data_IF_572483402794
#
_entry.id   IF_572483402794
#
_cell.length_a   1.000
_cell.length_b   1.000
_cell.length_c   1.000
_cell.angle_alpha   90.00
_cell.angle_beta   90.00
_cell.angle_gamma   90.00
#
_symmetry.space_group_name_H-M   'P 1'
#
loop_
_entity.id
_entity.type
_entity.pdbx_description
1 polymer ?
#
# COMPACT_ATOMS: atom_id res chain seq x y z
N UNK A 1 12.53 8.53 -38.70
CA UNK A 1 10.92 8.20 -39.17
C UNK A 1 10.11 8.54 -37.62
N UNK A 2 10.15 9.93 -37.28
CA UNK A 2 9.30 9.68 -35.48
C UNK A 2 7.58 9.15 -36.01
N UNK A 3 7.61 8.36 -35.25
CA UNK A 3 6.15 7.76 -35.18
C UNK A 3 5.32 8.00 -34.32
N UNK A 4 4.83 9.01 -34.64
CA UNK A 4 3.55 9.52 -33.30
C UNK A 4 2.57 9.31 -33.44
N UNK A 5 1.98 8.20 -33.86
CA UNK A 5 0.65 7.44 -34.05
C UNK A 5 0.53 7.66 -32.15
N UNK A 6 -0.80 8.55 -32.64
CA UNK A 6 -2.08 8.55 -31.98
C UNK A 6 -2.59 7.19 -31.73
N UNK A 7 -2.69 6.58 -31.08
CA UNK A 7 -3.36 5.35 -31.15
C UNK A 7 -4.81 5.39 -30.03
N UNK A 8 -5.82 5.57 -31.29
CA UNK A 8 -6.98 5.11 -30.11
C UNK A 8 -7.26 4.29 -30.31
N UNK A 9 -7.26 3.46 -28.37
CA UNK A 9 -8.19 2.43 -27.99
C UNK A 9 -9.51 2.75 -27.75
N UNK A 10 -10.02 1.56 -28.49
CA UNK A 10 -11.13 1.45 -28.62
C UNK A 10 -12.07 0.33 -27.33
N UNK A 11 -13.06 1.04 -27.38
CA UNK A 11 -14.30 1.02 -26.27
C UNK A 11 -14.55 -0.78 -25.79
N UNK A 12 -14.62 -0.87 -24.57
CA UNK A 12 -14.96 -2.13 -24.44
C UNK A 12 -16.60 -1.89 -23.88
N UNK A 13 -17.70 -2.63 -24.20
CA UNK A 13 -19.03 -2.68 -23.49
C UNK A 13 -18.42 -3.25 -21.64
N UNK A 14 -18.93 -1.75 -21.40
CA UNK A 14 -19.26 -2.05 -19.84
C UNK A 14 -20.63 -2.43 -19.85
N UNK A 15 -21.11 -3.46 -19.08
CA UNK A 15 -22.55 -4.12 -18.53
C UNK A 15 -23.44 -3.35 -17.76
N UNK A 16 -24.29 -2.63 -17.67
CA UNK A 16 -24.64 -1.67 -17.09
C UNK A 16 -24.34 -2.53 -15.19
N UNK A 17 -23.62 -1.49 -14.82
CA UNK A 17 -23.39 -1.80 -13.02
C UNK A 17 -24.67 -1.02 -12.31
N UNK A 18 -25.11 -2.10 -10.93
CA UNK A 18 -26.06 -1.78 -10.33
C UNK A 18 -26.04 -0.71 -9.43
N UNK A 19 -26.93 0.14 -8.88
CA UNK A 19 -26.39 1.03 -8.45
C UNK A 19 -26.44 0.70 -6.74
N UNK A 20 -25.14 0.85 -5.62
CA UNK A 20 -25.68 0.83 -4.89
C UNK A 20 -25.87 2.17 -3.91
N UNK A 21 -26.93 1.73 -2.77
CA UNK A 21 -27.26 2.67 -2.04
C UNK A 21 -25.80 2.73 -0.54
N UNK A 22 -26.06 4.50 -0.62
CA UNK A 22 -25.05 5.39 -0.18
C UNK A 22 -25.18 5.20 0.96
N UNK A 23 -23.62 4.70 1.95
CA UNK A 23 -24.36 4.54 3.70
C UNK A 23 -23.96 6.09 4.27
N UNK A 24 -24.62 6.18 5.18
CA UNK A 24 -24.43 7.33 6.36
C UNK A 24 -23.38 7.29 7.38
N UNK A 25 -22.51 8.06 7.20
CA UNK A 25 -21.10 7.61 8.36
C UNK A 25 -21.06 9.40 8.81
N UNK A 26 -20.74 9.58 9.62
CA UNK A 26 -20.50 10.81 10.14
C UNK A 26 -19.31 11.35 9.92
N UNK A 27 -19.12 12.86 9.24
CA UNK A 27 -17.80 13.51 8.57
C UNK A 27 -17.66 14.52 9.09
N UNK A 28 -16.01 13.81 8.97
CA UNK A 28 -15.06 14.68 9.09
C UNK A 28 -15.22 15.77 7.65
N UNK A 29 -15.04 17.38 7.42
CA UNK A 29 -15.14 17.79 6.43
C UNK A 29 -14.93 16.91 5.08
N UNK A 30 -15.62 16.34 4.47
CA UNK A 30 -15.14 15.53 2.97
C UNK A 30 -14.05 16.36 2.49
N UNK A 31 -13.22 16.03 2.13
CA UNK A 31 -12.66 16.67 0.94
C UNK A 31 -12.91 16.66 -0.29
N UNK A 32 -13.44 17.49 -0.74
CA UNK A 32 -14.03 17.76 -2.16
C UNK A 32 -13.12 17.70 -3.63
N UNK A 33 -12.19 17.56 -2.94
CA UNK A 33 -10.99 18.12 -4.31
C UNK A 33 -11.71 17.02 -5.36
N UNK A 34 -11.48 16.88 -7.06
CA UNK A 34 -11.90 15.68 -7.50
C UNK A 34 -10.69 15.01 -7.43
N UNK A 35 -10.93 13.26 -7.37
CA UNK A 35 -10.10 12.26 -7.60
C UNK A 35 -9.95 12.13 -9.63
N UNK A 36 -8.64 12.42 -9.77
CA UNK A 36 -8.23 11.88 -11.06
C UNK A 36 -7.63 10.62 -10.41
N UNK A 37 -7.64 9.24 -11.29
CA UNK A 37 -7.11 8.12 -11.39
C UNK A 37 -6.69 8.39 -12.76
N UNK A 38 -5.41 7.81 -12.60
CA UNK A 38 -3.94 7.53 -13.33
C UNK A 38 -4.52 6.40 -14.17
N UNK A 39 -5.18 6.17 -14.51
CA UNK A 39 -5.12 4.36 -15.25
C UNK A 39 -3.70 4.11 -15.79
N UNK A 40 -3.11 3.16 -15.24
CA UNK A 40 -2.19 2.25 -16.03
C UNK A 40 -2.40 0.99 -16.45
N UNK A 41 -2.06 0.77 -17.81
CA UNK A 41 -2.76 -0.39 -18.85
C UNK A 41 -2.32 -1.34 -18.44
N UNK A 42 -4.04 -1.77 -18.08
CA UNK A 42 -3.29 -3.78 -17.76
C UNK A 42 -3.34 -3.85 -16.29
N UNK A 43 -3.48 -3.10 -15.46
CA UNK A 43 -3.12 -2.61 -13.92
C UNK A 43 -4.64 -2.72 -13.02
N UNK A 44 -6.24 -3.50 -13.77
CA UNK A 44 -6.93 -3.42 -13.49
C UNK A 44 -8.21 -2.06 -13.25
N UNK A 45 -7.44 -1.33 -13.90
CA UNK A 45 -8.23 0.73 -14.05
C UNK A 45 -9.66 0.52 -14.58
N UNK A 46 -10.22 -0.71 -14.97
CA UNK A 46 -11.70 -0.69 -15.77
C UNK A 46 -12.38 -0.89 -14.80
N UNK A 47 -11.84 -2.15 -13.31
CA UNK A 47 -12.59 -2.31 -11.95
C UNK A 47 -12.66 -1.23 -11.21
N UNK A 48 -11.82 -0.15 -11.04
CA UNK A 48 -11.72 0.99 -10.66
C UNK A 48 -12.66 2.05 -11.02
N UNK A 49 -12.64 1.83 -12.68
CA UNK A 49 -13.27 2.90 -13.18
C UNK A 49 -15.07 2.86 -12.98
N UNK A 50 -15.10 1.15 -12.96
CA UNK A 50 -16.49 0.96 -12.80
C UNK A 50 -17.00 0.97 -11.19
N UNK A 51 -16.22 0.97 -10.06
CA UNK A 51 -15.91 1.24 -8.86
C UNK A 51 -16.50 2.60 -8.74
N UNK A 52 -16.03 3.40 -9.37
CA UNK A 52 -16.85 5.10 -9.33
C UNK A 52 -18.14 5.47 -9.81
N UNK A 53 -17.94 4.87 -11.31
CA UNK A 53 -19.43 5.13 -11.66
C UNK A 53 -20.44 4.30 -11.25
N UNK A 54 -20.23 3.30 -10.12
CA UNK A 54 -21.42 2.62 -9.57
C UNK A 54 -22.17 3.51 -8.64
N UNK A 55 -21.64 4.24 -8.07
CA UNK A 55 -22.00 5.30 -7.13
C UNK A 55 -22.06 7.00 -7.42
N UNK A 56 -21.43 7.42 -8.22
CA UNK A 56 -20.71 8.79 -8.50
C UNK A 56 -22.11 9.20 -9.70
N UNK A 57 -23.09 10.59 -9.95
CA UNK A 57 -22.98 10.85 -10.90
C UNK A 57 -22.75 10.63 -12.10
N UNK A 58 -23.14 10.77 -13.54
CA UNK A 58 -22.04 10.45 -14.55
C UNK A 58 -21.78 11.91 -15.36
N UNK A 59 -22.62 13.06 -15.22
CA UNK A 59 -22.17 14.75 -14.84
C UNK A 59 -20.59 14.54 -14.56
N UNK A 60 -20.45 14.27 -13.17
CA UNK A 60 -19.66 14.39 -12.53
C UNK A 60 -18.33 13.35 -12.38
N UNK A 61 -18.61 12.29 -13.70
CA UNK A 61 -17.32 12.10 -13.92
C UNK A 61 -16.51 12.12 -15.26
N UNK A 62 -15.44 12.10 -15.31
CA UNK A 62 -14.94 12.44 -16.83
C UNK A 62 -13.59 11.68 -17.23
N UNK A 63 -13.33 11.24 -18.85
CA UNK A 63 -14.45 11.23 -19.82
C UNK A 63 -15.87 10.54 -19.15
N UNK A 64 -16.93 11.00 -19.74
CA UNK A 64 -18.48 10.23 -19.57
C UNK A 64 -18.10 8.89 -20.60
N UNK A 65 -19.07 7.91 -19.69
CA UNK A 65 -19.41 6.28 -20.73
C UNK A 65 -19.51 6.95 -21.62
N UNK A 66 -19.70 6.15 -22.91
CA UNK A 66 -18.56 4.81 -22.78
C UNK A 66 -17.31 5.67 -22.85
N UNK A 67 -16.81 6.75 -23.50
CA UNK A 67 -15.33 6.90 -23.19
C UNK A 67 -14.53 6.90 -22.25
N UNK A 68 -13.79 5.89 -21.92
CA UNK A 68 -13.28 5.04 -20.60
C UNK A 68 -11.85 5.71 -20.64
N UNK A 69 -11.18 6.50 -21.45
CA UNK A 69 -9.60 6.81 -21.22
C UNK A 69 -9.46 8.38 -21.58
N UNK A 70 -9.35 10.06 -20.63
CA UNK A 70 -8.98 11.08 -21.36
C UNK A 70 -7.14 10.78 -22.50
N UNK A 71 -7.32 11.02 -23.44
CA UNK A 71 -6.06 10.79 -24.27
C UNK A 71 -5.47 12.88 -24.24
N UNK A 72 -4.42 13.00 -24.74
CA UNK A 72 -4.06 14.38 -24.61
C UNK A 72 -4.38 15.41 -25.31
N UNK A 73 -5.50 15.25 -26.38
CA UNK A 73 -6.36 16.29 -26.61
C UNK A 73 -7.44 16.68 -25.99
N UNK A 74 -7.99 15.68 -25.45
CA UNK A 74 -9.24 15.99 -24.89
C UNK A 74 -9.16 16.28 -23.42
N UNK A 75 -8.37 17.78 -23.54
CA UNK A 75 -7.72 18.46 -22.27
C UNK A 75 -8.87 19.71 -21.90
N UNK A 76 -9.02 20.33 -23.18
CA UNK A 76 -9.43 21.01 -23.31
C UNK A 76 -11.00 21.36 -22.75
N UNK A 77 -12.12 20.43 -23.26
CA UNK A 77 -13.35 19.68 -22.35
C UNK A 77 -13.18 19.38 -20.73
N UNK A 78 -12.21 19.11 -20.46
CA UNK A 78 -12.18 18.06 -19.24
C UNK A 78 -11.81 19.71 -18.37
N UNK A 79 -11.13 20.71 -18.50
CA UNK A 79 -10.78 21.48 -18.28
C UNK A 79 -12.12 22.87 -17.46
N UNK A 80 -12.98 22.90 -18.66
CA UNK A 80 -13.94 23.45 -18.29
C UNK A 80 -15.23 23.23 -17.87
N UNK A 81 -15.66 21.87 -17.47
CA UNK A 81 -16.30 21.08 -16.12
C UNK A 81 -15.65 20.67 -15.04
N UNK A 82 -14.08 20.80 -14.89
CA UNK A 82 -13.66 20.70 -13.33
C UNK A 82 -14.27 21.02 -12.25
N UNK A 83 -15.12 22.28 -12.19
CA UNK A 83 -15.82 22.73 -10.91
C UNK A 83 -17.12 21.72 -10.39
N UNK A 84 -17.50 20.85 -11.26
CA UNK A 84 -18.70 20.21 -11.02
C UNK A 84 -18.10 18.44 -11.38
N UNK A 85 -16.84 18.46 -11.09
CA UNK A 85 -16.43 16.76 -11.69
C UNK A 85 -15.72 16.35 -10.08
N UNK A 86 -16.34 15.08 -9.75
CA UNK A 86 -15.75 14.28 -9.01
C UNK A 86 -14.57 13.17 -8.99
N UNK A 87 -14.50 12.70 -10.18
CA UNK A 87 -13.52 11.90 -10.50
C UNK A 87 -13.82 12.03 -12.14
N UNK A 88 -12.14 11.79 -12.74
CA UNK A 88 -11.56 12.20 -13.52
C UNK A 88 -10.78 10.52 -14.09
N UNK A 89 -10.86 10.10 -15.13
CA UNK A 89 -9.35 8.94 -15.32
C UNK A 89 -9.25 8.79 -16.62
N UNK A 90 -8.03 8.51 -16.91
CA UNK A 90 -7.41 8.19 -18.06
C UNK A 90 -5.95 7.90 -18.26
N UNK A 91 -5.36 7.69 -19.30
CA UNK A 91 -3.88 7.27 -19.43
C UNK A 91 -3.09 8.79 -19.99
N UNK A 92 -2.32 9.47 -19.33
CA UNK A 92 -1.96 10.61 -18.85
C UNK A 92 -0.38 10.32 -19.63
N UNK A 93 -0.17 10.83 -21.23
CA UNK A 93 1.36 10.75 -21.68
C UNK A 93 1.42 12.36 -20.97
N UNK A 94 1.18 13.82 -20.58
CA UNK A 94 1.62 14.74 -20.25
C UNK A 94 0.82 15.22 -19.16
N UNK A 95 2.05 15.39 -18.48
CA UNK A 95 1.79 16.13 -16.69
C UNK A 95 0.04 16.97 -16.14
N UNK A 96 -0.38 16.12 -14.94
CA UNK A 96 -1.68 16.25 -14.84
C UNK A 96 -1.79 17.63 -14.37
N UNK A 97 -0.88 18.64 -13.97
CA UNK A 97 -0.90 19.71 -13.55
C UNK A 97 -1.03 20.96 -14.80
N UNK A 98 -0.88 20.39 -15.90
CA UNK A 98 -1.52 20.73 -17.21
C UNK A 98 -3.18 20.78 -17.22
N UNK A 99 -3.81 19.75 -16.30
CA UNK A 99 -5.51 19.99 -15.95
C UNK A 99 -5.45 20.82 -14.91
N UNK A 100 -4.92 21.11 -14.06
CA UNK A 100 -5.05 21.19 -12.36
C UNK A 100 -4.09 21.39 -11.83
N UNK A 101 -4.07 22.27 -11.01
CA UNK A 101 -2.95 22.59 -9.73
C UNK A 101 -2.83 21.64 -8.91
N UNK A 102 -1.68 20.89 -8.43
CA UNK A 102 -1.60 19.38 -7.30
C UNK A 102 -2.37 19.72 -6.51
N UNK A 103 -2.39 21.08 -6.32
CA UNK A 103 -3.22 21.37 -4.66
C UNK A 103 -4.53 21.43 -4.49
N UNK A 104 -5.05 21.15 -5.74
CA UNK A 104 -6.58 21.16 -6.12
C UNK A 104 -7.01 19.73 -6.69
N UNK A 105 -6.18 18.55 -6.40
CA UNK A 105 -6.27 17.47 -7.23
C UNK A 105 -6.06 16.26 -6.23
N UNK A 106 -7.08 15.47 -6.68
CA UNK A 106 -6.19 14.09 -5.63
C UNK A 106 -6.15 12.81 -6.11
N UNK A 107 -4.46 12.29 -6.72
CA UNK A 107 -4.32 12.18 -7.75
C UNK A 107 -4.55 10.17 -6.71
N UNK A 108 -4.72 9.36 -7.86
CA UNK A 108 -4.95 7.98 -7.82
C UNK A 108 -4.33 6.94 -8.38
N UNK A 109 -3.69 6.05 -8.59
CA UNK A 109 -3.25 4.68 -9.31
C UNK A 109 -3.53 3.42 -8.73
N UNK A 110 -3.53 2.71 -9.52
CA UNK A 110 -2.80 1.15 -9.53
C UNK A 110 -1.81 0.54 -10.39
N UNK A 111 -1.01 -0.16 -9.77
CA UNK A 111 0.49 -0.89 -9.78
C UNK A 111 -0.29 -2.38 -9.57
N UNK A 112 0.57 -3.39 -10.67
CA UNK A 112 0.75 -4.83 -10.62
C UNK A 112 2.30 -5.33 -10.51
N UNK A 113 2.35 -6.44 -10.31
CA UNK A 113 3.62 -7.22 -10.64
C UNK A 113 4.26 -6.99 -11.79
N UNK A 114 5.10 -6.38 -11.90
CA UNK A 114 5.90 -5.74 -13.65
C UNK A 114 5.77 -6.54 -14.74
N UNK A 115 6.46 -8.21 -14.34
CA UNK A 115 6.12 -9.16 -15.00
C UNK A 115 4.85 -9.51 -15.65
N UNK A 116 3.48 -9.83 -14.76
CA UNK A 116 2.54 -9.99 -15.41
C UNK A 116 1.69 -9.05 -15.86
N UNK A 117 2.07 -7.45 -15.46
CA UNK A 117 1.55 -6.44 -15.85
C UNK A 117 2.29 -6.57 -17.71
N UNK A 118 3.52 -6.98 -18.15
CA UNK A 118 4.13 -6.99 -19.33
C UNK A 118 3.48 -8.06 -20.14
N UNK A 119 3.09 -9.13 -19.69
CA UNK A 119 2.86 -10.71 -20.44
C UNK A 119 1.45 -10.31 -20.30
N UNK A 120 0.20 -9.64 -19.68
CA UNK A 120 -0.87 -9.28 -19.49
C UNK A 120 -0.92 -8.11 -20.73
N UNK A 121 -0.18 -7.25 -21.05
CA UNK A 121 -0.17 -6.26 -22.04
C UNK A 121 -0.02 -6.71 -23.69
N UNK A 122 0.87 -7.52 -23.56
CA UNK A 122 1.65 -8.69 -24.89
C UNK A 122 0.19 -9.19 -24.87
N UNK A 123 0.00 -10.19 -24.46
CA UNK A 123 -1.00 -11.03 -24.85
C UNK A 123 -2.78 -10.51 -24.91
N UNK A 124 -3.10 -8.93 -24.82
CA UNK A 124 -4.00 -7.90 -24.81
C UNK A 124 -3.91 -7.83 -26.26
N UNK A 125 -2.70 -7.32 -26.80
CA UNK A 125 -2.37 -7.25 -28.34
C UNK A 125 -2.89 -8.51 -29.13
N UNK A 126 -2.25 -9.60 -28.75
CA UNK A 126 -2.01 -10.83 -29.27
C UNK A 126 -3.44 -11.24 -29.84
N UNK A 127 -4.53 -10.87 -28.64
CA UNK A 127 -6.04 -11.07 -28.64
C UNK A 127 -7.44 -10.19 -29.34
N UNK A 128 -7.02 -9.11 -29.44
CA UNK A 128 -7.54 -8.19 -29.42
C UNK A 128 -7.43 -7.28 -31.05
N UNK A 129 -8.14 -8.21 -31.77
CA UNK A 129 -7.77 -7.51 -33.32
C UNK A 129 -7.97 -6.46 -33.59
N UNK A 130 -8.94 -5.66 -33.50
CA UNK A 130 -8.79 -4.15 -33.51
C UNK A 130 -7.57 -3.32 -33.07
N UNK A 131 -6.54 -3.72 -32.31
CA UNK A 131 -5.44 -2.87 -32.19
C UNK A 131 -4.47 -2.86 -32.74
N UNK A 132 -3.56 -2.19 -33.15
CA UNK A 132 -2.52 -1.57 -34.24
C UNK A 132 -1.56 -2.72 -33.94
N UNK A 133 -1.05 -3.23 -33.08
CA UNK A 133 -0.31 -3.77 -32.28
C UNK A 133 -0.77 -5.70 -32.85
N UNK A 134 -1.99 -5.66 -33.20
CA UNK A 134 -2.56 -6.99 -33.45
C UNK A 134 -1.60 -7.82 -34.24
N UNK A 135 -1.76 -7.47 -35.25
CA UNK A 135 -0.96 -8.16 -36.18
C UNK A 135 0.58 -8.59 -35.84
N UNK A 136 1.40 -7.81 -35.35
CA UNK A 136 2.54 -7.65 -34.92
C UNK A 136 3.01 -8.98 -33.93
N UNK A 137 2.33 -8.57 -32.68
CA UNK A 137 2.01 -9.37 -31.24
C UNK A 137 1.63 -10.81 -31.73
N UNK A 138 0.92 -10.77 -33.05
CA UNK A 138 0.68 -12.07 -33.20
C UNK A 138 1.55 -13.36 -34.14
N UNK A 139 2.58 -12.58 -34.79
CA UNK A 139 3.33 -13.41 -35.04
C UNK A 139 4.96 -13.01 -34.47
N UNK A 140 5.42 -12.41 -33.70
CA UNK A 140 6.08 -12.68 -32.79
C UNK A 140 6.43 -13.44 -31.59
N UNK A 141 6.82 -13.99 -31.40
CA UNK A 141 7.27 -14.57 -29.99
C UNK A 141 7.07 -13.03 -28.68
N UNK A 142 6.95 -13.45 -27.87
CA UNK A 142 6.89 -12.04 -26.51
C UNK A 142 8.42 -11.87 -26.42
N UNK A 143 9.60 -12.55 -26.62
CA UNK A 143 10.58 -11.88 -26.28
C UNK A 143 11.40 -10.91 -27.94
N UNK A 144 10.70 -12.02 -29.07
CA UNK A 144 10.90 -10.83 -29.88
C UNK A 144 10.15 -9.75 -30.12
N UNK A 145 9.18 -9.33 -29.65
CA UNK A 145 7.90 -8.79 -29.31
C UNK A 145 8.69 -7.29 -28.76
N UNK A 146 9.16 -7.92 -27.70
CA UNK A 146 9.66 -6.44 -26.60
C UNK A 146 11.16 -6.12 -26.82
N UNK A 147 11.83 -6.99 -28.38
CA UNK A 147 13.28 -6.77 -28.61
C UNK A 147 12.73 -5.56 -29.61
N UNK A 148 11.76 -5.57 -30.18
CA UNK A 148 11.36 -4.71 -31.42
C UNK A 148 10.77 -3.59 -30.83
N UNK A 149 9.93 -3.65 -29.67
CA UNK A 149 8.95 -2.72 -29.55
C UNK A 149 9.44 -2.39 -27.41
N UNK A 150 10.56 -1.93 -27.34
CA UNK A 150 11.17 -1.75 -26.39
C UNK A 150 10.09 -1.12 -24.88
N UNK A 151 9.39 -0.02 -25.73
CA UNK A 151 9.00 0.95 -24.47
C UNK A 151 7.76 0.11 -24.23
N UNK A 152 7.14 -1.31 -24.30
CA UNK A 152 6.46 -2.36 -23.70
C UNK A 152 6.78 -2.56 -22.00
N UNK A 153 8.64 -2.55 -22.54
CA UNK A 153 9.18 -3.61 -21.12
C UNK A 153 9.88 -2.51 -20.51
N UNK A 154 10.46 -1.46 -20.89
CA UNK A 154 11.50 -0.34 -20.29
C UNK A 154 10.25 0.28 -19.45
N UNK A 155 10.79 -0.42 -18.14
CA UNK A 155 9.74 0.35 -16.62
C UNK A 155 8.33 1.37 -16.86
N UNK A 156 7.53 0.59 -17.73
CA UNK A 156 6.28 1.05 -18.30
C UNK A 156 5.37 1.98 -17.07
N UNK A 157 5.03 1.25 -15.67
CA UNK A 157 4.57 1.94 -15.01
C UNK A 157 4.84 3.19 -14.31
N UNK A 158 6.42 3.08 -14.26
CA UNK A 158 7.07 4.24 -13.56
C UNK A 158 7.22 4.83 -14.53
N UNK A 159 6.98 5.20 -15.74
CA UNK A 159 7.45 5.57 -17.03
C UNK A 159 5.84 6.07 -17.00
N UNK A 160 4.26 6.00 -17.17
CA UNK A 160 3.50 6.49 -17.12
C UNK A 160 2.78 7.44 -15.83
N UNK A 161 3.69 7.01 -14.31
CA UNK A 161 3.33 7.64 -13.54
C UNK A 161 4.70 9.26 -13.50
N UNK A 162 5.56 8.79 -13.99
CA UNK A 162 6.79 10.04 -14.12
C UNK A 162 6.20 10.87 -15.20
N UNK A 163 5.81 10.86 -15.91
CA UNK A 163 4.88 11.40 -16.75
C UNK A 163 3.70 12.15 -16.56
N UNK A 164 2.64 11.68 -15.98
CA UNK A 164 1.49 12.26 -15.42
C UNK A 164 1.93 13.20 -14.16
N UNK A 165 3.00 13.04 -13.44
CA UNK A 165 3.70 13.21 -12.51
C UNK A 165 4.31 15.08 -12.65
N UNK A 166 5.18 14.98 -14.13
CA UNK A 166 5.21 15.83 -14.64
C UNK A 166 6.90 15.97 -14.38
N UNK A 167 7.64 15.14 -13.35
CA UNK A 167 9.12 14.59 -13.62
C UNK A 167 9.73 14.55 -14.74
N UNK A 168 9.92 15.49 -15.58
CA UNK A 168 10.34 15.52 -16.72
C UNK A 168 12.22 15.09 -16.52
N UNK A 169 12.54 14.57 -17.30
CA UNK A 169 13.90 14.20 -17.17
C UNK A 169 14.65 12.92 -16.43
N UNK A 170 13.89 12.82 -15.82
CA UNK A 170 14.10 11.22 -14.86
C UNK A 170 14.15 9.98 -16.26
N UNK A 171 15.17 9.79 -16.91
CA UNK A 171 15.32 8.77 -17.48
C UNK A 171 14.70 7.66 -17.11
N UNK A 172 13.69 6.91 -17.42
CA UNK A 172 13.05 5.26 -16.66
C UNK A 172 14.48 4.65 -16.79
N UNK A 173 15.37 4.64 -17.17
CA UNK A 173 16.40 4.06 -17.08
C UNK A 173 17.59 4.01 -16.00
N UNK A 174 17.17 4.77 -15.23
CA UNK A 174 17.79 5.89 -13.98
C UNK A 174 17.36 5.50 -12.77
N UNK A 175 16.82 4.02 -12.72
CA UNK A 175 16.75 3.21 -11.76
C UNK A 175 15.57 3.43 -10.42
N UNK A 176 15.75 2.10 -9.68
CA UNK A 176 15.05 1.95 -8.29
C UNK A 176 14.28 3.20 -7.58
N UNK A 177 15.25 4.09 -7.10
CA UNK A 177 15.22 5.36 -6.45
C UNK A 177 13.88 6.04 -6.74
N UNK A 178 13.70 5.65 -8.53
CA UNK A 178 12.50 7.23 -9.08
C UNK A 178 11.27 6.13 -8.46
N UNK A 179 10.84 4.97 -8.61
CA UNK A 179 10.11 4.05 -8.13
C UNK A 179 9.19 4.51 -6.81
N UNK A 180 10.17 4.50 -5.64
CA UNK A 180 9.38 5.23 -4.39
C UNK A 180 9.25 6.41 -4.73
N UNK A 181 10.05 7.29 -4.95
CA UNK A 181 9.54 8.11 -4.76
C UNK A 181 8.11 9.13 -5.52
N UNK A 182 8.18 8.39 -6.68
CA UNK A 182 6.67 8.63 -7.19
C UNK A 182 5.44 8.55 -6.38
N UNK A 183 5.68 7.32 -5.60
CA UNK A 183 4.49 7.16 -4.49
C UNK A 183 4.26 8.03 -4.09
N UNK A 184 4.99 8.57 -3.28
CA UNK A 184 4.92 10.35 -2.04
C UNK A 184 3.93 11.41 -2.76
N UNK A 185 4.29 11.62 -4.13
CA UNK A 185 3.53 12.42 -4.94
C UNK A 185 1.94 12.08 -5.04
N UNK A 186 0.99 10.84 -5.02
CA UNK A 186 0.11 10.02 -4.72
C UNK A 186 -0.91 10.32 -3.58
N UNK A 187 -2.13 10.64 -3.69
CA UNK A 187 -3.16 10.72 -2.73
C UNK A 187 -3.53 9.21 -2.25
N UNK A 188 -3.50 8.12 -3.25
CA UNK A 188 -3.88 6.75 -2.86
C UNK A 188 -2.79 5.73 -4.05
N UNK A 189 -2.78 4.61 -3.87
CA UNK A 189 -2.13 3.56 -4.75
C UNK A 189 -2.54 2.00 -4.19
N UNK A 190 -3.22 1.23 -5.18
CA UNK A 190 -3.82 0.23 -5.05
C UNK A 190 -2.52 -0.50 -5.53
N UNK A 191 -2.82 -2.07 -5.22
CA UNK A 191 -2.29 -2.98 -5.48
C UNK A 191 -2.92 -4.21 -6.57
N UNK A 192 -2.91 -4.36 -7.72
CA UNK A 192 -3.89 -5.40 -8.59
C UNK A 192 -3.93 -6.61 -7.73
N UNK A 193 -3.17 -7.13 -7.70
CA UNK A 193 -2.83 -8.93 -7.06
C UNK A 193 -3.72 -8.45 -5.31
N UNK A 194 -3.87 -7.53 -4.82
CA UNK A 194 -4.63 -6.87 -3.97
C UNK A 194 -5.42 -6.54 -4.18
N UNK A 195 -6.22 -6.56 -4.99
CA UNK A 195 -7.39 -5.46 -5.69
C UNK A 195 -8.50 -5.25 -4.35
N UNK A 196 -9.26 -6.33 -3.63
CA UNK A 196 -10.64 -6.19 -2.93
C UNK A 196 -9.79 -4.91 -1.98
N UNK A 197 -8.41 -5.80 -0.80
CA UNK A 197 -8.39 -4.77 -0.34
C UNK A 197 -7.69 -3.68 -0.26
N UNK A 198 -7.36 -3.56 -1.36
CA UNK A 198 -6.73 -1.95 -2.56
C UNK A 198 -8.19 -1.37 -2.57
N UNK A 199 -9.61 -1.96 -2.98
CA UNK A 199 -10.43 -1.26 -3.14
C UNK A 199 -11.69 -0.75 -2.29
N UNK A 200 -11.29 -1.71 -0.67
CA UNK A 200 -12.05 -1.13 0.67
C UNK A 200 -11.37 -0.24 0.96
N UNK A 201 -9.76 -0.33 1.02
CA UNK A 201 -8.97 0.89 1.30
C UNK A 201 -9.51 1.86 0.73
N UNK A 202 -9.39 1.64 -0.99
CA UNK A 202 -9.78 3.20 -1.42
C UNK A 202 -11.33 4.16 -1.01
N UNK A 203 -12.29 3.11 -1.06
CA UNK A 203 -13.59 3.14 -0.69
C UNK A 203 -13.53 3.89 0.48
N UNK A 204 -12.98 3.82 1.70
CA UNK A 204 -12.75 4.40 2.91
C UNK A 204 -11.96 5.61 2.99
N UNK A 205 -11.04 5.63 2.23
CA UNK A 205 -10.14 6.98 2.31
C UNK A 205 -10.48 7.95 1.48
N UNK A 206 -11.66 7.72 0.22
CA UNK A 206 -12.42 8.48 0.02
C UNK A 206 -13.82 8.48 0.04
N UNK A 207 -14.02 7.98 0.96
CA UNK A 207 -15.86 8.13 1.86
C UNK A 207 -16.35 7.72 0.71
N UNK A 208 -15.93 6.70 0.29
CA UNK A 208 -16.91 5.53 -0.79
C UNK A 208 -17.45 4.55 -0.57
N UNK A 209 -18.44 3.92 -0.63
CA UNK A 209 -18.97 2.58 -0.71
C UNK A 209 -18.26 1.68 -0.72
N UNK A 210 -18.07 0.64 0.24
CA UNK A 210 -17.11 -0.55 -0.51
C UNK A 210 -17.82 -1.48 -1.48
N UNK A 211 -17.02 -2.13 -2.35
CA UNK A 211 -17.61 -2.66 -3.72
C UNK A 211 -16.93 -4.16 -3.73
N UNK A 212 -17.68 -5.16 -4.08
CA UNK A 212 -16.51 -6.40 -4.31
C UNK A 212 -15.61 -6.31 -5.44
N UNK A 213 -14.89 -6.63 -5.34
CA UNK A 213 -13.65 -6.60 -6.68
C UNK A 213 -14.44 -7.51 -8.03
N UNK A 214 -14.86 -7.10 -8.83
CA UNK A 214 -15.44 -7.88 -9.96
C UNK A 214 -14.03 -7.96 -11.30
N UNK A 215 -14.39 -9.69 -11.74
CA UNK A 215 -13.15 -9.75 -12.38
C UNK A 215 -14.14 -9.43 -13.40
N UNK A 216 -13.90 -7.87 -13.93
CA UNK A 216 -14.63 -7.60 -15.80
C UNK A 216 -13.64 -7.79 -16.63
N UNK A 217 -12.59 -8.54 -16.75
CA UNK A 217 -11.15 -8.59 -17.76
C UNK A 217 -10.85 -10.07 -17.81
N UNK A 218 -11.70 -10.98 -17.44
CA UNK A 218 -10.76 -12.46 -17.69
C UNK A 218 -10.22 -12.23 -19.26
N UNK A 219 -9.06 -12.21 -19.86
CA UNK A 219 -8.52 -12.16 -20.74
C UNK A 219 -8.51 -13.55 -21.45
N UNK A 220 -8.49 -13.54 -23.08
CA UNK A 220 -8.87 -14.59 -23.95
C UNK A 220 -7.85 -15.92 -23.47
N UNK A 221 -6.58 -15.22 -23.38
CA UNK A 221 -5.29 -16.09 -22.84
C UNK A 221 -5.83 -17.11 -21.48
N UNK A 222 -5.18 -18.22 -21.94
CA UNK A 222 -4.96 -19.78 -20.95
C UNK A 222 -4.09 -18.98 -19.76
N UNK A 223 -4.39 -19.88 -18.55
CA UNK A 223 -3.43 -19.70 -17.62
C UNK A 223 -1.96 -20.27 -18.49
N UNK A 224 -1.99 -21.29 -19.19
CA UNK A 224 -0.67 -21.90 -19.44
C UNK A 224 0.21 -20.92 -20.27
N UNK A 225 -0.07 -19.89 -21.09
CA UNK A 225 0.21 -18.90 -22.19
C UNK A 225 0.55 -17.59 -21.02
N UNK A 226 -0.50 -17.22 -19.82
CA UNK A 226 0.32 -16.29 -19.26
C UNK A 226 1.73 -16.91 -18.56
N UNK A 227 1.60 -18.25 -18.31
CA UNK A 227 2.36 -18.61 -17.58
C UNK A 227 3.97 -18.95 -18.44
N UNK A 228 3.87 -18.92 -19.75
CA UNK A 228 5.13 -19.11 -20.47
C UNK A 228 5.36 -18.04 -20.41
N UNK A 229 4.24 -17.15 -21.16
CA UNK A 229 5.21 -15.48 -20.97
C UNK A 229 5.81 -15.15 -19.98
N UNK A 230 5.46 -15.14 -18.45
CA UNK A 230 5.97 -14.94 -17.55
C UNK A 230 7.51 -15.94 -17.20
N UNK A 231 7.55 -17.03 -17.86
CA UNK A 231 8.33 -17.47 -17.30
C UNK A 231 9.94 -17.43 -18.93
N UNK A 232 9.06 -16.44 -19.38
CA UNK A 232 10.46 -15.84 -20.59
C UNK A 232 10.85 -14.52 -19.64
N UNK A 233 9.67 -14.08 -18.85
CA UNK A 233 10.10 -12.42 -18.44
C UNK A 233 10.85 -12.66 -17.38
N UNK A 234 11.04 -13.85 -16.52
CA UNK A 234 11.60 -13.98 -15.61
C UNK A 234 13.44 -13.94 -16.39
N UNK A 235 13.67 -14.15 -16.95
CA UNK A 235 15.40 -14.11 -17.08
C UNK A 235 15.78 -12.83 -16.87
N UNK A 236 17.09 -12.86 -16.64
CA UNK A 236 18.11 -11.57 -16.31
C UNK A 236 17.90 -10.31 -17.29
N UNK A 237 17.53 -10.95 -18.21
CA UNK A 237 18.25 -9.99 -19.43
C UNK A 237 16.92 -9.29 -19.24
N UNK A 238 15.87 -9.51 -19.03
CA UNK A 238 14.19 -8.91 -19.04
C UNK A 238 13.96 -7.72 -17.65
N UNK A 239 14.53 -8.52 -16.50
CA UNK A 239 13.87 -8.31 -15.00
C UNK A 239 14.97 -6.74 -14.66
N UNK A 240 16.30 -6.67 -15.56
CA UNK A 240 16.60 -5.25 -15.37
C UNK A 240 15.80 -4.10 -16.06
N UNK A 241 15.62 -4.76 -16.89
CA UNK A 241 14.46 -3.80 -17.58
C UNK A 241 13.30 -3.57 -16.64
N UNK A 242 13.20 -3.66 -16.01
CA UNK A 242 11.75 -3.46 -15.05
C UNK A 242 12.02 -2.84 -13.45
N UNK A 243 13.55 -2.79 -13.33
CA UNK A 243 14.05 -2.79 -12.02
C UNK A 243 13.27 -1.44 -10.99
N UNK A 244 13.05 0.03 -11.78
CA UNK A 244 12.25 0.73 -11.24
C UNK A 244 10.56 0.26 -11.40
N UNK A 245 9.78 -0.35 -11.73
CA UNK A 245 8.58 -1.00 -11.65
C UNK A 245 8.74 -1.95 -10.54
N UNK A 246 9.19 -2.71 -10.24
CA UNK A 246 9.94 -3.54 -8.98
C UNK A 246 9.69 -2.76 -7.97
N UNK A 247 10.67 -1.59 -8.17
CA UNK A 247 10.74 -0.45 -6.67
C UNK A 247 9.59 -0.42 -6.08
N UNK A 248 8.30 0.40 -7.36
CA UNK A 248 7.53 0.97 -7.46
C UNK A 248 6.30 0.23 -7.10
N UNK A 249 6.56 -0.92 -7.15
CA UNK A 249 5.25 -1.91 -7.03
C UNK A 249 6.23 -2.32 -5.29
N UNK A 250 6.81 -2.27 -5.10
CA UNK A 250 7.75 -2.70 -3.09
C UNK A 250 6.81 -1.70 -2.91
N UNK A 251 7.17 -0.22 -2.66
CA UNK A 251 6.76 0.89 -2.44
C UNK A 251 5.65 1.12 -2.16
N UNK A 252 4.54 0.18 -3.10
CA UNK A 252 2.94 0.54 -3.08
C UNK A 252 2.37 -0.60 -2.15
N UNK A 253 3.02 -1.64 -1.85
CA UNK A 253 3.10 -2.41 -0.96
C UNK A 253 3.06 -2.22 0.39
N UNK A 254 4.31 -1.56 0.45
CA UNK A 254 4.40 -1.21 2.06
C UNK A 254 3.52 0.22 2.12
N UNK A 255 2.43 1.01 1.10
CA UNK A 255 2.15 2.21 1.21
C UNK A 255 0.71 1.46 1.75
N UNK A 256 0.67 0.41 0.96
CA UNK A 256 -1.00 -0.11 1.40
C UNK A 256 -1.13 -1.22 3.01
N UNK A 257 0.33 -1.66 3.25
CA UNK A 257 0.20 -2.34 4.37
C UNK A 257 0.61 -1.43 5.62
N UNK A 258 1.27 -0.43 5.68
CA UNK A 258 1.25 0.92 6.67
C UNK A 258 0.02 1.32 6.30
N UNK A 259 -0.94 1.62 5.37
CA UNK A 259 -2.20 2.00 5.58
C UNK A 259 -3.41 1.06 6.79
N UNK A 260 -3.10 -0.22 6.19
CA UNK A 260 -4.21 -1.00 7.23
C UNK A 260 -3.43 -1.13 8.30
N UNK A 261 -2.16 -0.86 8.31
CA UNK A 261 -2.17 -1.08 9.85
C UNK A 261 -1.93 0.27 10.41
N UNK A 262 -2.14 1.05 10.03
CA UNK A 262 -2.47 2.94 10.80
C UNK A 262 -3.93 2.32 11.44
N UNK A 263 -4.83 1.83 10.37
CA UNK A 263 -6.33 1.65 10.39
C UNK A 263 -6.75 0.60 11.40
N UNK A 264 -5.99 -0.61 11.21
CA UNK A 264 -5.98 -1.68 12.39
C UNK A 264 -5.74 -0.83 14.01
N UNK A 265 -4.85 -0.15 13.80
CA UNK A 265 -3.98 0.57 14.99
C UNK A 265 -5.10 1.92 15.52
N UNK A 266 -5.83 2.75 14.55
CA UNK A 266 -7.03 3.62 15.20
C UNK A 266 -8.19 2.90 15.51
N UNK A 267 -8.27 2.28 14.78
CA UNK A 267 -9.48 1.01 15.40
C UNK A 267 -9.39 0.68 17.01
N UNK A 268 -8.31 -0.24 16.75
CA UNK A 268 -7.54 -0.88 18.20
C UNK A 268 -7.93 -0.21 19.24
N UNK A 269 -7.19 1.33 19.25
CA UNK A 269 -7.25 2.51 19.93
C UNK A 269 -8.70 3.17 20.69
N UNK A 270 -9.40 2.77 19.44
CA UNK A 270 -10.94 3.15 19.75
C UNK A 270 -11.69 2.41 20.80
N UNK A 271 -11.02 1.09 20.47
CA UNK A 271 -11.74 0.16 21.33
C UNK A 271 -11.05 -0.15 22.60
N UNK A 272 -10.04 0.28 22.48
CA UNK A 272 -8.83 -0.01 23.85
C UNK A 272 -9.66 1.28 25.17
N UNK A 273 -9.74 2.47 24.16
CA UNK A 273 -9.80 4.00 25.17
C UNK A 273 -11.89 3.59 25.13
N UNK A 274 -12.32 3.26 24.64
CA UNK A 274 -14.03 2.53 24.67
C UNK A 274 -14.12 1.87 25.87
N UNK A 275 -12.69 0.38 26.17
CA UNK A 275 -12.66 -0.61 27.13
C UNK A 275 -12.52 0.69 28.58
N UNK A 276 -11.25 1.21 28.11
CA UNK A 276 -11.12 1.89 29.69
C UNK A 276 -11.77 2.91 29.96
N UNK A 277 -12.73 3.61 29.07
CA UNK A 277 -14.07 3.86 30.10
C UNK A 277 -14.76 3.39 30.57
N UNK A 278 -15.79 2.06 30.12
CA UNK A 278 -16.16 1.13 30.41
C UNK A 278 -17.61 1.09 29.88
N UNK A 279 -17.21 2.00 28.02
CA UNK A 279 -18.16 2.11 27.15
C UNK A 279 -18.39 1.11 26.08
N UNK A 280 -17.42 0.36 26.25
CA UNK A 280 -17.32 -0.83 25.01
C UNK A 280 -16.77 -2.17 25.89
N UNK A 281 -16.41 -2.80 25.01
CA UNK A 281 -15.70 -4.24 24.69
C UNK A 281 -14.22 -4.07 25.40
N UNK A 282 -13.63 -4.54 26.17
CA UNK A 282 -12.08 -4.36 26.89
C UNK A 282 -11.71 -5.04 26.03
N UNK A 283 -10.95 -4.96 25.47
CA UNK A 283 -9.88 -5.32 24.03
C UNK A 283 -8.73 -6.31 25.48
N UNK A 284 -8.24 -7.79 25.16
CA UNK A 284 -7.29 -7.92 25.70
C UNK A 284 -6.57 -6.92 26.60
N UNK A 285 -6.27 -6.68 27.56
CA UNK A 285 -5.03 -5.77 27.58
C UNK A 285 -4.05 -6.62 28.55
N UNK A 286 -2.66 -6.18 28.36
CA UNK A 286 -1.83 -6.34 28.74
C UNK A 286 -1.18 -6.21 30.30
N UNK A 287 -0.86 -4.69 30.56
CA UNK A 287 -1.33 -3.79 31.86
C UNK A 287 -2.05 -2.80 31.57
N UNK A 288 -2.51 -2.49 32.60
CA UNK A 288 -3.68 -1.39 33.22
C UNK A 288 -3.35 -0.83 34.14
N UNK A 289 -3.59 0.80 34.25
CA UNK A 289 -3.12 1.36 35.40
C UNK A 289 -4.61 2.16 35.38
N UNK A 290 -5.42 2.83 36.13
CA UNK A 290 -6.59 3.76 36.49
C UNK A 290 -6.68 3.65 35.14
N UNK A 291 -6.75 4.57 34.50
CA UNK A 291 -7.69 4.78 32.94
C UNK A 291 -6.81 5.09 31.50
N UNK A 292 -4.88 4.18 31.99
CA UNK A 292 -4.75 4.17 30.92
C UNK A 292 -4.18 2.43 30.86
N UNK A 293 -3.59 1.58 29.51
CA UNK A 293 -3.67 0.39 29.19
C UNK A 293 -2.83 0.39 27.73
N UNK A 294 -2.03 -1.13 27.61
CA UNK A 294 -1.90 -1.33 26.93
C UNK A 294 -1.90 -2.58 26.40
N UNK A 295 -1.79 -2.75 25.17
CA UNK A 295 -2.09 -4.34 24.67
C UNK A 295 -1.40 -4.32 23.09
N UNK A 296 -1.54 -5.40 22.83
CA UNK A 296 -0.81 -6.10 21.35
C UNK A 296 -1.45 -5.60 20.46
N UNK A 297 -0.34 -5.24 19.57
CA UNK A 297 -1.05 -4.78 17.76
C UNK A 297 -0.67 -5.51 16.89
N UNK A 298 0.41 -5.25 16.64
CA UNK A 298 1.23 -6.45 15.58
C UNK A 298 2.44 -7.05 15.63
N UNK A 299 2.48 -8.39 15.36
CA UNK A 299 3.72 -9.03 15.47
C UNK A 299 3.81 -9.97 16.54
N UNK A 300 3.30 -9.79 17.82
CA UNK A 300 3.00 -10.77 19.29
C UNK A 300 2.31 -12.11 19.09
N UNK A 301 2.81 -12.41 19.79
CA UNK A 301 2.66 -14.05 20.00
C UNK A 301 2.72 -14.66 21.78
N UNK A 302 1.59 -15.35 21.91
CA UNK A 302 1.79 -15.79 23.77
C UNK A 302 2.29 -17.21 23.61
N UNK A 303 3.17 -17.36 24.22
CA UNK A 303 4.04 -18.76 23.87
C UNK A 303 3.25 -20.13 24.62
N UNK A 304 2.16 -19.83 24.49
CA UNK A 304 0.85 -20.46 24.69
C UNK A 304 0.41 -21.11 24.12
N UNK A 305 0.56 -20.86 22.71
CA UNK A 305 0.13 -21.42 21.51
C UNK A 305 0.91 -22.75 20.65
N UNK A 306 2.40 -22.84 21.32
CA UNK A 306 3.64 -24.12 20.71
C UNK A 306 4.13 -24.83 22.01
N UNK A 307 3.04 -25.03 22.54
CA UNK A 307 2.56 -26.91 22.72
C UNK A 307 3.79 -27.25 24.44
N UNK A 308 3.86 -26.03 25.10
CA UNK A 308 4.46 -25.99 26.48
C UNK A 308 3.90 -25.54 27.11
N UNK A 309 3.15 -25.43 28.56
CA UNK A 309 2.90 -24.26 29.07
C UNK A 309 3.89 -24.13 30.40
N UNK A 310 4.90 -23.53 30.38
CA UNK A 310 5.58 -22.77 31.01
C UNK A 310 4.86 -21.78 31.89
N UNK A 311 5.13 -21.69 32.83
CA UNK A 311 4.52 -20.79 34.48
C UNK A 311 4.53 -19.62 34.03
N UNK A 312 5.25 -18.93 33.25
CA UNK A 312 5.28 -17.86 32.81
C UNK A 312 5.03 -17.02 31.68
N UNK A 313 3.87 -15.88 31.76
CA UNK A 313 3.79 -15.00 30.56
C UNK A 313 4.97 -14.56 29.92
N UNK A 314 5.74 -15.57 29.06
CA UNK A 314 6.52 -15.26 27.97
C UNK A 314 6.22 -14.70 26.72
N UNK A 315 6.37 -13.85 25.96
CA UNK A 315 6.05 -12.91 25.11
C UNK A 315 7.09 -13.12 23.79
N UNK A 316 6.47 -13.84 22.71
CA UNK A 316 7.59 -13.58 21.92
C UNK A 316 7.00 -13.00 20.39
N UNK A 317 7.91 -12.30 19.49
CA UNK A 317 7.25 -12.05 18.13
C UNK A 317 7.83 -12.53 16.92
N UNK A 318 7.28 -12.11 16.02
CA UNK A 318 8.32 -12.75 14.92
C UNK A 318 8.10 -12.00 13.17
N UNK A 319 7.22 -11.16 14.05
CA UNK A 319 7.83 -9.62 12.73
C UNK A 319 8.42 -8.97 12.67
N UNK A 320 9.32 -8.10 11.69
CA UNK A 320 10.13 -7.44 11.40
C UNK A 320 9.90 -5.94 12.53
N UNK A 321 8.85 -5.92 13.03
CA UNK A 321 8.86 -4.85 13.73
C UNK A 321 7.40 -4.92 14.30
N UNK A 322 7.54 -5.23 15.56
CA UNK A 322 6.08 -5.79 16.73
C UNK A 322 6.05 -4.51 17.24
N UNK A 323 4.52 -4.27 17.38
CA UNK A 323 4.37 -3.11 17.93
C UNK A 323 3.00 -3.19 19.14
N UNK A 324 3.11 -2.03 20.06
CA UNK A 324 1.98 -2.28 21.20
C UNK A 324 1.51 -0.86 21.00
N UNK A 325 -0.07 -0.88 21.30
CA UNK A 325 -0.31 0.28 21.38
C UNK A 325 -0.74 0.33 22.98
N UNK A 326 -0.38 1.64 22.98
CA UNK A 326 -0.54 2.45 24.48
C UNK A 326 -1.34 3.37 24.43
N UNK A 327 -2.59 3.47 25.25
CA UNK A 327 -3.70 5.12 25.20
C UNK A 327 -3.93 4.78 26.82
N UNK A 328 -4.31 6.06 27.28
CA UNK A 328 -4.69 6.82 28.36
C UNK A 328 -6.08 7.86 28.05
N UNK A 329 -6.67 7.32 28.56
CA UNK A 329 -8.32 8.27 28.35
C UNK A 329 -8.40 9.73 28.81
N UNK A 330 -7.53 9.96 30.07
CA UNK A 330 -7.36 11.31 30.31
C UNK A 330 -6.11 11.90 29.29
N UNK A 331 -5.22 11.45 28.60
CA UNK A 331 -3.92 11.93 28.29
C UNK A 331 -2.96 11.74 29.32
N UNK A 332 -3.42 11.36 30.62
CA UNK A 332 -1.90 11.38 31.55
C UNK A 332 -0.64 10.52 31.21
N UNK A 333 0.72 10.82 31.05
CA UNK A 333 1.19 10.83 30.69
C UNK A 333 1.61 9.10 31.53
N UNK A 334 2.59 7.86 31.12
CA UNK A 334 3.17 6.91 31.25
C UNK A 334 4.25 6.31 31.24
N UNK A 335 4.80 5.67 31.81
CA UNK A 335 5.67 5.19 31.78
C UNK A 335 5.56 3.44 31.70
N UNK A 336 6.37 3.05 30.12
CA UNK A 336 5.84 1.24 29.51
C UNK A 336 7.37 0.56 30.11
N UNK A 337 7.56 -0.31 31.36
CA UNK A 337 8.59 -0.84 31.40
C UNK A 337 8.32 -2.05 30.82
N UNK A 338 8.85 -2.96 30.32
CA UNK A 338 9.27 -4.13 29.28
C UNK A 338 10.61 -5.39 29.74
N UNK A 339 10.43 -5.92 30.22
CA UNK A 339 11.57 -6.88 31.24
C UNK A 339 12.00 -7.86 29.84
N UNK A 340 13.07 -7.77 28.89
CA UNK A 340 13.47 -8.55 28.28
C UNK A 340 14.09 -10.17 29.10
N UNK A 341 13.38 -10.90 28.23
CA UNK A 341 14.18 -12.19 28.52
C UNK A 341 15.57 -12.84 27.61
N UNK A 342 15.89 -12.87 26.18
CA UNK A 342 16.39 -12.78 26.05
C UNK A 342 16.46 -11.97 24.72
N UNK A 343 17.76 -11.67 24.23
CA UNK A 343 18.31 -10.83 22.89
C UNK A 343 18.91 -11.68 21.82
N UNK A 344 18.32 -12.78 21.65
CA UNK A 344 18.92 -13.53 20.03
C UNK A 344 19.51 -12.99 19.34
N UNK A 345 20.98 -12.62 19.36
CA UNK A 345 21.69 -11.84 18.17
C UNK A 345 21.14 -10.32 17.83
N UNK A 346 20.27 -9.48 18.90
CA UNK A 346 20.21 -8.06 18.51
C UNK A 346 21.49 -7.43 18.90
N UNK A 347 22.19 -6.45 18.32
CA UNK A 347 22.64 -5.02 18.90
C UNK A 347 21.67 -4.11 19.42
N UNK A 348 21.50 -4.70 21.01
CA UNK A 348 20.64 -4.07 21.61
C UNK A 348 21.20 -2.23 21.32
N UNK A 349 22.36 -1.54 21.58
CA UNK A 349 22.45 -0.39 21.28
C UNK A 349 21.95 0.53 20.20
N UNK A 350 21.04 -0.80 19.34
CA UNK A 350 20.76 -0.24 18.13
C UNK A 350 18.97 -0.57 18.63
N UNK A 351 18.27 -0.93 19.57
CA UNK A 351 17.24 -1.08 19.38
C UNK A 351 16.28 0.31 19.98
N UNK A 352 15.48 0.88 18.52
CA UNK A 352 14.77 2.35 18.90
C UNK A 352 13.63 1.58 18.97
N UNK A 353 12.81 2.66 19.81
CA UNK A 353 11.09 2.79 20.20
C UNK A 353 10.53 4.18 19.50
N UNK A 354 10.34 3.77 18.59
CA UNK A 354 9.26 4.80 18.20
C UNK A 354 7.68 4.84 18.49
N UNK A 355 7.50 5.84 18.99
CA UNK A 355 6.35 6.26 19.18
C UNK A 355 5.79 7.30 18.97
N UNK A 356 4.62 7.17 18.12
CA UNK A 356 4.22 7.73 16.98
C UNK A 356 4.92 7.98 15.63
N UNK A 357 5.14 9.30 15.63
CA UNK A 357 6.31 9.86 14.67
C UNK A 357 7.78 10.05 15.28
N UNK A 358 7.95 9.98 16.73
CA UNK A 358 9.05 10.10 17.22
C UNK A 358 10.08 9.10 17.56
N UNK A 359 11.45 8.84 17.03
CA UNK A 359 12.04 7.73 17.56
C UNK A 359 12.58 8.11 18.78
N UNK A 360 12.37 7.72 19.62
CA UNK A 360 13.31 7.63 21.03
C UNK A 360 14.37 6.48 21.38
N UNK A 361 15.66 6.82 21.24
CA UNK A 361 16.72 5.88 21.47
C UNK A 361 16.62 5.37 23.35
N UNK A 362 16.43 4.70 23.34
CA UNK A 362 16.47 3.16 24.49
C UNK A 362 18.23 3.59 24.89
N UNK A 363 18.42 4.04 26.15
CA UNK A 363 19.67 3.90 26.61
C UNK A 363 19.67 2.30 27.01
N UNK A 364 20.48 1.45 25.73
CA UNK A 364 20.82 0.31 25.98
C UNK A 364 22.09 0.16 27.13
N UNK A 365 22.24 0.35 28.31
CA UNK A 365 22.73 -0.43 29.51
C UNK A 365 23.06 -1.80 29.04
N UNK A 366 24.25 -2.48 28.17
CA UNK A 366 24.80 -3.78 27.90
C UNK A 366 23.79 -4.60 28.38
N UNK A 367 22.86 -5.05 28.10
CA UNK A 367 21.40 -6.05 27.44
C UNK A 367 21.69 -7.67 27.79
N UNK A 368 22.53 -7.80 29.02
CA UNK A 368 22.48 -9.26 29.66
C UNK A 368 21.01 -9.48 29.97
N UNK A 369 20.67 -10.91 29.76
CA UNK A 369 19.52 -11.45 30.67
C UNK A 369 18.93 -10.96 31.47
N UNK A 370 17.30 -10.60 31.38
CA UNK A 370 16.96 -9.65 32.38
C UNK A 370 17.05 -8.25 32.55
N UNK A 371 17.18 -7.38 30.93
CA UNK A 371 17.18 -5.97 31.18
C UNK A 371 15.92 -5.07 30.97
N UNK A 372 15.76 -4.36 31.47
CA UNK A 372 14.64 -3.35 31.81
C UNK A 372 14.51 -2.33 30.30
N UNK A 373 13.74 -2.37 29.66
CA UNK A 373 13.40 -1.07 28.28
C UNK A 373 12.20 -0.30 28.61
N UNK A 374 12.43 1.00 29.49
CA UNK A 374 11.75 2.06 30.00
C UNK A 374 11.87 2.92 28.92
N UNK A 375 10.45 3.58 28.49
CA UNK A 375 10.17 4.49 27.46
C UNK A 375 8.84 5.08 28.32
N UNK A 376 8.74 6.53 28.15
CA UNK A 376 7.84 7.06 28.25
C UNK A 376 7.02 7.54 27.57
N UNK A 377 5.62 8.08 27.60
CA UNK A 377 4.47 8.25 26.69
C UNK A 377 4.03 9.41 27.42
N UNK A 378 4.47 11.22 26.89
CA UNK A 378 4.52 12.04 27.94
C UNK A 378 2.73 12.72 26.83
N UNK A 379 2.16 12.95 27.41
CA UNK A 379 0.74 13.92 27.79
C UNK A 379 0.34 14.41 26.41
N UNK A 380 1.76 15.03 25.43
CA UNK A 380 1.85 15.98 24.31
C UNK A 380 1.45 14.95 23.25
N UNK A 381 2.13 14.02 23.69
CA UNK A 381 2.32 13.05 22.75
C UNK A 381 0.75 12.09 22.52
N UNK A 382 0.56 11.87 23.80
CA UNK A 382 -1.22 11.61 24.03
C UNK A 382 -2.04 12.32 23.01
N UNK A 383 -1.97 13.53 23.39
CA UNK A 383 -2.57 14.76 22.74
C UNK A 383 -2.80 14.56 21.18
N UNK A 384 -1.44 14.51 20.58
CA UNK A 384 -1.04 14.49 18.77
C UNK A 384 -1.39 13.39 18.83
N UNK A 385 -2.07 11.97 19.00
CA UNK A 385 -2.05 10.81 18.59
C UNK A 385 -3.64 10.16 19.30
N UNK A 386 -4.77 11.29 19.26
CA UNK A 386 -5.67 10.91 20.15
C UNK A 386 -5.73 10.29 21.27
N UNK A 387 -4.93 10.33 22.62
CA UNK A 387 -4.96 9.50 23.33
C UNK A 387 -4.75 8.18 23.33
N UNK A 388 -4.17 7.61 22.45
CA UNK A 388 -3.72 6.36 22.05
C UNK A 388 -2.49 6.20 20.76
N UNK A 389 -0.57 5.42 21.78
CA UNK A 389 -0.45 6.14 20.80
C UNK A 389 0.55 4.05 20.25
N UNK A 390 1.13 4.27 19.06
CA UNK A 390 1.84 2.87 18.48
C UNK A 390 3.11 3.02 18.78
N UNK A 391 3.68 1.78 20.09
CA UNK A 391 4.78 1.83 19.80
C UNK A 391 5.64 0.82 19.15
N UNK A 392 6.13 1.12 18.52
CA UNK A 392 7.02 0.10 17.51
C UNK A 392 8.73 -0.05 18.18
N UNK A 393 8.75 -1.50 18.31
CA UNK A 393 10.34 -1.86 18.58
C UNK A 393 10.98 -1.97 17.02
N UNK A 394 11.86 -1.01 17.05
CA UNK A 394 12.65 -1.11 15.99
C UNK A 394 14.13 -1.81 15.61
N UNK A 395 14.66 -2.78 14.96
CA UNK A 395 16.30 -3.19 14.85
C UNK A 395 16.85 -2.62 14.37
N UNK A 396 18.25 -3.24 13.97
CA UNK A 396 19.22 -1.72 13.98
C UNK A 396 19.30 -1.53 12.64
N UNK A 397 19.04 -2.29 11.50
CA UNK A 397 18.91 -1.81 10.34
C UNK A 397 17.26 -0.59 9.80
N UNK A 398 16.65 -0.37 11.14
CA UNK A 398 15.45 0.77 10.21
C UNK A 398 14.22 -0.23 10.11
N UNK A 399 13.13 0.02 9.82
CA UNK A 399 12.06 -0.17 9.23
C UNK A 399 12.06 -0.95 8.09
N UNK A 400 12.73 -0.77 7.51
CA UNK A 400 13.13 -1.01 6.05
C UNK A 400 13.66 -1.91 5.45
N UNK A 401 14.55 -3.08 6.69
CA UNK A 401 14.89 -4.06 5.90
C UNK A 401 13.97 -5.16 5.52
N UNK A 402 13.54 -5.53 4.69
CA UNK A 402 13.36 -6.67 4.20
C UNK A 402 13.10 -7.95 5.24
N UNK A 403 12.06 -8.35 6.01
CA UNK A 403 11.11 -9.01 6.34
C UNK A 403 12.39 -10.22 6.73
N UNK A 404 12.16 -11.32 7.53
CA UNK A 404 12.33 -12.79 8.50
C UNK A 404 12.07 -13.77 7.24
N UNK A 405 11.64 -13.44 5.93
CA UNK A 405 11.34 -14.14 4.39
C UNK A 405 12.45 -14.81 3.67
N UNK A 406 13.79 -14.05 3.85
CA UNK A 406 14.90 -14.37 3.41
C UNK A 406 15.67 -15.27 4.59
N UNK A 407 15.41 -16.10 5.57
CA UNK A 407 15.37 -17.39 6.23
C UNK A 407 15.92 -18.19 4.60
N UNK A 408 17.56 -18.35 4.05
CA UNK A 408 17.42 -19.15 2.85
C UNK A 408 16.87 -21.12 3.67
N UNK A 409 16.43 -21.94 3.12
CA UNK A 409 15.60 -22.89 3.63
C UNK A 409 16.99 -24.06 3.65
N UNK A 410 18.12 -23.62 2.74
CA UNK A 410 19.01 -24.66 3.29
C UNK A 410 20.19 -24.19 4.64
N UNK A 411 19.86 -23.37 4.79
CA UNK A 411 20.52 -23.10 6.26
C UNK A 411 20.03 -23.80 7.51
N UNK A 412 20.96 -24.46 8.02
CA UNK A 412 20.71 -25.51 9.00
C UNK A 412 20.70 -24.26 10.55
N UNK A 413 20.79 -23.24 10.63
CA UNK A 413 20.43 -22.14 11.66
C UNK A 413 18.93 -21.60 11.78
N UNK A 414 17.98 -22.38 11.96
CA UNK A 414 16.41 -22.33 12.24
C UNK A 414 16.33 -21.51 13.10
N UNK A 415 17.09 -20.85 14.27
CA UNK A 415 16.50 -20.36 15.06
C UNK A 415 15.61 -19.17 14.66
N UNK A 416 14.94 -18.29 14.59
CA UNK A 416 14.15 -17.00 14.27
C UNK A 416 15.45 -16.12 14.99
N UNK A 417 15.49 -15.57 14.82
CA UNK A 417 16.00 -14.37 15.51
C UNK A 417 15.07 -13.88 16.46
N UNK A 418 14.79 -14.02 17.34
CA UNK A 418 13.55 -13.93 18.42
C UNK A 418 14.03 -13.00 19.47
N UNK A 419 13.19 -12.26 19.70
CA UNK A 419 13.48 -11.30 20.89
C UNK A 419 12.33 -11.71 22.47
N UNK A 420 12.77 -12.11 23.34
CA UNK A 420 11.83 -12.33 24.29
C UNK A 420 11.39 -11.33 25.19
N UNK A 421 10.10 -11.18 25.86
CA UNK A 421 10.04 -10.42 26.79
C UNK A 421 9.16 -11.26 28.09
N UNK A 422 9.53 -11.27 28.71
CA UNK A 422 9.00 -11.63 30.58
C UNK A 422 7.76 -11.00 30.87
N UNK A 423 7.29 -9.50 30.49
CA UNK A 423 6.50 -8.67 31.06
C UNK A 423 6.61 -7.42 29.98
N UNK A 424 5.25 -6.74 30.29
CA UNK A 424 5.56 -5.28 29.74
C UNK A 424 4.27 -4.60 30.74
N UNK A 425 4.90 -3.83 31.62
CA UNK A 425 4.16 -3.25 32.25
C UNK A 425 3.96 -1.69 32.31
N UNK A 426 2.76 -1.78 33.26
CA UNK A 426 2.29 0.00 32.45
C UNK A 426 2.63 0.77 34.43
N UNK A 427 3.62 2.00 34.27
CA UNK A 427 3.58 2.67 35.75
C UNK A 427 3.28 4.17 35.31
N UNK A 428 2.86 4.60 36.44
CA UNK A 428 2.55 6.12 36.35
C UNK A 428 3.89 7.09 35.94
N UNK A 429 3.90 7.88 35.43
CA UNK A 429 4.76 8.73 35.11
C UNK A 429 5.93 9.41 35.90
#
# INVERSE_FOLDING_TARGET
MSNTDTVKETENDILPVPRAEAAKGGAQAADTRPIFFLHIPKTGGNTVVSHFLSFLPVESVFPPPPQLTLMDPDFAPARARMPSLAFLHGHLRVPVQRLMPPEDLRIATFIRHPVRRVASHYLYFRYRTELPMHHVAKQLSIAEFLRHYPLYIDNPQSRYLAQALGRRGADPRQGVELGATLIEDLDFVGVTERMQESLDAMSEHYGAPSFPAQRLNEGQASRDEIEACEAVLRRDEWLMRLNADFSLRQAAEEWLDRWQSNRRAARASADLLAGLRGIGPKPWVLSQIEDAGITFHEGWYAQGWVGEARSENQYWWSSASPSLLVASASGRPVTVRMHVLETMKFDAARIRVMIGDHTVKVEAALLNPGVELNFHVDAETFKQHGNAVLVRLIGPNGPNTSTFAAIDPTSNDHRPRSFAVRSITLLPA
#
